data_IF_965125422182
#
_entry.id   IF_965125422182
#
_cell.length_a   1.000
_cell.length_b   1.000
_cell.length_c   1.000
_cell.angle_alpha   90.00
_cell.angle_beta   90.00
_cell.angle_gamma   90.00
#
_symmetry.space_group_name_H-M   'P 1'
#
loop_
_entity.id
_entity.type
_entity.pdbx_description
1 polymer ?
#
# COMPACT_ATOMS: atom_id res chain seq x y z
N UNK A 1 -12.91 4.50 -3.82
CA UNK A 1 -12.53 2.94 -4.16
C UNK A 1 -14.00 2.52 -3.89
N UNK A 2 -14.22 1.76 -4.46
CA UNK A 2 -15.37 0.78 -4.50
C UNK A 2 -15.01 -0.36 -4.42
N UNK A 3 -15.87 -1.44 -3.81
CA UNK A 3 -15.20 -2.55 -3.19
C UNK A 3 -14.92 -3.60 -3.57
N UNK A 4 -14.03 -4.05 -3.33
CA UNK A 4 -13.21 -4.70 -4.55
C UNK A 4 -11.81 -5.03 -4.21
N UNK A 5 -10.95 -5.99 -4.86
CA UNK A 5 -9.45 -6.81 -4.83
C UNK A 5 -9.01 -5.89 -6.23
N UNK A 6 -7.97 -4.79 -5.72
CA UNK A 6 -7.05 -4.38 -6.53
C UNK A 6 -5.68 -5.22 -6.72
N UNK A 7 -5.00 -5.03 -8.12
CA UNK A 7 -3.92 -5.25 -8.45
C UNK A 7 -3.07 -4.02 -7.93
N UNK A 8 -2.11 -3.96 -6.74
CA UNK A 8 -0.98 -1.95 -6.91
C UNK A 8 0.12 -2.31 -7.11
N UNK A 9 0.53 -1.70 -8.05
CA UNK A 9 1.96 -1.49 -8.67
C UNK A 9 2.17 0.12 -7.65
N UNK A 10 3.47 0.09 -6.87
CA UNK A 10 4.24 1.15 -6.53
C UNK A 10 5.74 1.73 -6.60
N UNK A 11 5.65 2.78 -6.96
CA UNK A 11 7.13 3.42 -7.41
C UNK A 11 7.43 4.77 -6.41
N UNK A 12 8.77 4.42 -5.70
CA UNK A 12 9.12 5.31 -4.79
C UNK A 12 9.15 6.90 -5.62
N UNK A 13 9.17 8.07 -4.80
CA UNK A 13 9.62 9.75 -5.45
C UNK A 13 10.59 9.96 -4.95
N UNK A 14 11.65 9.46 -4.31
CA UNK A 14 12.66 9.76 -3.93
C UNK A 14 14.00 9.59 -4.62
N UNK A 15 13.89 9.38 -5.56
CA UNK A 15 14.57 9.04 -7.22
C UNK A 15 15.88 7.53 -6.77
N UNK A 16 15.78 6.83 -6.32
CA UNK A 16 15.94 5.63 -5.64
C UNK A 16 15.50 4.55 -6.17
N UNK A 17 14.44 4.37 -7.24
CA UNK A 17 13.59 3.58 -7.87
C UNK A 17 13.08 2.14 -7.87
N UNK A 18 12.97 2.69 -6.15
CA UNK A 18 12.34 1.43 -5.17
C UNK A 18 10.39 1.13 -5.91
N UNK A 19 10.53 0.08 -6.21
CA UNK A 19 9.21 -0.72 -7.22
C UNK A 19 8.87 -2.12 -5.85
N UNK A 20 7.32 -1.81 -5.85
CA UNK A 20 6.58 -2.87 -5.38
C UNK A 20 5.35 -3.15 -6.23
N UNK A 21 4.44 -4.57 -5.59
CA UNK A 21 3.91 -4.93 -6.52
C UNK A 21 2.73 -5.98 -5.64
N UNK A 22 1.70 -6.28 -5.30
CA UNK A 22 0.59 -7.19 -4.42
C UNK A 22 -0.39 -6.77 -4.89
N UNK A 23 -1.30 -7.01 -3.77
CA UNK A 23 -2.93 -7.16 -3.78
C UNK A 23 -3.38 -6.23 -2.60
N UNK A 24 -4.39 -5.33 -3.12
CA UNK A 24 -5.31 -4.45 -1.84
C UNK A 24 -7.04 -4.76 -2.11
N UNK A 25 -7.39 -5.24 -0.99
CA UNK A 25 -8.61 -5.20 -1.18
C UNK A 25 -9.16 -3.98 -0.16
N UNK A 26 -10.17 -2.89 -0.81
CA UNK A 26 -11.09 -2.05 -0.82
C UNK A 26 -12.82 -2.66 0.28
N UNK A 27 -13.24 -2.73 0.90
CA UNK A 27 -14.05 -3.15 1.63
C UNK A 27 -15.14 -2.31 2.90
N UNK A 28 -16.15 -1.71 2.66
CA UNK A 28 -16.73 -1.03 3.67
C UNK A 28 -15.90 0.13 4.37
N UNK A 29 -14.66 0.86 3.46
CA UNK A 29 -14.30 1.58 4.63
C UNK A 29 -12.85 0.95 4.94
N UNK A 30 -12.42 -0.20 5.15
CA UNK A 30 -11.45 -1.09 5.38
C UNK A 30 -10.33 -1.70 4.20
N UNK A 31 -8.99 -1.35 4.35
CA UNK A 31 -8.40 -1.59 3.82
C UNK A 31 -7.55 -2.99 4.29
N UNK A 32 -7.20 -4.02 3.30
CA UNK A 32 -6.41 -5.16 3.42
C UNK A 32 -5.39 -5.05 2.39
N UNK A 33 -4.54 -6.06 2.30
CA UNK A 33 -3.86 -6.54 1.51
C UNK A 33 -2.43 -7.14 2.00
N UNK A 34 -1.78 -7.48 0.66
CA UNK A 34 -0.30 -8.00 0.94
C UNK A 34 0.53 -8.27 -0.39
N UNK A 35 1.84 -8.54 -0.23
CA UNK A 35 2.73 -9.34 -0.95
C UNK A 35 3.67 -10.30 -0.62
N UNK A 36 4.57 -10.95 -1.20
CA UNK A 36 5.49 -11.68 -0.57
C UNK A 36 6.07 -11.87 0.46
N UNK A 37 6.25 -10.88 0.62
CA UNK A 37 6.79 -10.24 2.29
C UNK A 37 5.87 -9.44 3.73
N UNK A 38 4.88 -9.02 3.10
CA UNK A 38 4.18 -7.60 3.86
C UNK A 38 2.99 -7.73 3.77
N UNK A 39 2.06 -7.67 4.75
CA UNK A 39 0.99 -7.66 4.90
C UNK A 39 0.47 -5.67 4.95
N UNK A 40 -0.97 -5.18 4.33
CA UNK A 40 -1.56 -4.04 4.92
C UNK A 40 -3.03 -4.68 5.73
N UNK A 41 -3.16 -3.44 6.67
CA UNK A 41 -4.23 -3.11 6.95
C UNK A 41 -4.23 -2.02 7.64
N UNK A 42 -5.49 -1.77 7.06
CA UNK A 42 -6.19 0.27 7.04
C UNK A 42 -7.45 0.30 7.28
N UNK A 43 -7.98 1.95 7.20
CA UNK A 43 -9.22 2.31 6.93
C UNK A 43 -8.62 3.22 5.62
N UNK A 44 -10.47 3.55 5.21
CA UNK A 44 -10.22 4.85 4.15
C UNK A 44 -11.51 5.46 3.95
N UNK A 45 -11.49 6.62 3.80
CA UNK A 45 -12.86 7.58 3.91
C UNK A 45 -13.12 7.93 2.51
N UNK A 46 -13.95 8.18 2.01
CA UNK A 46 -14.87 8.59 0.38
C UNK A 46 -15.28 9.86 0.06
N UNK A 47 -14.82 10.85 -0.81
CA UNK A 47 -14.97 12.00 -1.00
C UNK A 47 -15.41 12.34 -2.48
N UNK A 48 -16.44 11.74 -2.77
CA UNK A 48 -16.39 11.90 -4.59
C UNK A 48 -15.86 10.68 -5.05
N UNK A 49 -15.10 10.94 -6.21
CA UNK A 49 -14.35 10.36 -6.72
C UNK A 49 -12.98 9.94 -6.28
N UNK A 50 -12.70 10.89 -5.03
CA UNK A 50 -11.50 10.62 -4.08
C UNK A 50 -11.44 9.93 -2.98
N UNK A 51 -9.97 9.36 -2.44
CA UNK A 51 -10.17 8.85 -1.33
C UNK A 51 -8.85 9.37 -0.30
N UNK A 52 -9.00 9.21 1.14
CA UNK A 52 -8.05 9.10 1.99
C UNK A 52 -7.79 7.76 2.80
N UNK A 53 -6.67 7.81 3.21
CA UNK A 53 -6.62 6.65 4.22
C UNK A 53 -5.07 6.25 4.90
N UNK A 54 -5.27 5.71 5.94
CA UNK A 54 -4.44 5.23 6.52
C UNK A 54 -3.99 3.81 6.74
N UNK A 55 -2.75 3.56 6.30
CA UNK A 55 -2.78 1.86 6.80
C UNK A 55 -1.28 1.68 7.46
N UNK A 56 -1.06 0.43 8.38
CA UNK A 56 -0.28 -0.26 8.87
C UNK A 56 0.48 -1.18 8.02
N UNK A 57 1.76 -1.69 8.01
CA UNK A 57 2.60 -2.55 7.19
C UNK A 57 3.28 -3.01 7.96
N UNK A 58 2.73 -4.47 7.60
CA UNK A 58 4.05 -5.42 8.82
C UNK A 58 4.36 -6.51 8.02
N UNK A 59 5.64 -6.96 8.29
CA UNK A 59 6.00 -7.81 7.50
C UNK A 59 5.65 -9.54 8.00
N UNK A 60 5.19 -9.96 7.34
CA UNK A 60 5.36 -11.58 7.66
C UNK A 60 6.29 -12.55 7.47
N UNK A 61 7.22 -12.14 5.94
CA UNK A 61 7.52 -12.94 5.67
C UNK A 61 8.85 -12.37 5.52
N UNK A 62 9.93 -13.20 6.24
CA UNK A 62 11.60 -12.22 6.33
C UNK A 62 12.04 -12.62 4.80
N UNK A 63 12.85 -11.11 4.73
CA UNK A 63 13.50 -10.83 3.39
C UNK A 63 15.09 -11.00 3.32
N UNK A 64 15.82 -12.25 3.11
CA UNK A 64 17.05 -13.03 2.91
C UNK A 64 17.51 -12.35 1.73
N UNK A 65 17.33 -12.17 0.98
CA UNK A 65 17.47 -11.40 -0.55
C UNK A 65 17.10 -10.55 -0.84
N UNK A 66 16.45 -10.15 -0.42
CA UNK A 66 15.70 -8.89 -1.01
C UNK A 66 15.36 -7.87 -0.21
N UNK A 67 14.97 -6.33 -0.54
CA UNK A 67 14.53 -5.53 0.15
C UNK A 67 13.20 -4.93 -0.19
N UNK A 68 12.15 -5.23 1.15
CA UNK A 68 10.82 -5.14 1.03
C UNK A 68 10.65 -3.48 1.07
N UNK A 69 9.81 -3.04 0.32
CA UNK A 69 9.85 -1.47 0.32
C UNK A 69 9.73 -0.52 1.61
N UNK A 70 8.88 -1.51 2.33
CA UNK A 70 8.66 -0.85 3.97
C UNK A 70 8.79 -1.90 4.97
N UNK A 71 9.57 -2.83 4.77
CA UNK A 71 9.92 -3.35 5.44
C UNK A 71 11.96 -3.63 5.51
N UNK A 72 12.54 -4.60 6.77
CA UNK A 72 13.61 -4.94 6.92
C UNK A 72 14.26 -6.18 6.56
N UNK A 73 15.32 -6.08 5.74
CA UNK A 73 16.35 -7.09 5.04
C UNK A 73 16.82 -8.00 6.14
N UNK A 74 17.07 -9.07 6.11
CA UNK A 74 18.35 -9.79 7.45
C UNK A 74 17.23 -10.29 8.64
N UNK A 75 18.10 -10.46 8.93
CA UNK A 75 17.70 -11.12 10.74
C UNK A 75 16.68 -10.67 11.47
N UNK A 76 16.45 -8.90 11.53
CA UNK A 76 15.82 -8.24 12.14
C UNK A 76 14.57 -8.17 11.95
N UNK A 77 13.64 -8.49 13.23
CA UNK A 77 12.13 -8.42 12.89
C UNK A 77 11.67 -7.39 12.50
N UNK A 78 10.59 -7.19 10.95
CA UNK A 78 10.14 -6.03 10.88
C UNK A 78 9.67 -5.34 11.76
N UNK A 79 9.37 -3.80 11.31
CA UNK A 79 8.89 -3.12 12.29
C UNK A 79 7.73 -2.46 11.37
N UNK A 80 6.03 -2.22 12.33
CA UNK A 80 5.23 -1.16 11.63
C UNK A 80 5.84 -0.63 11.13
N UNK A 81 5.23 -0.42 10.30
CA UNK A 81 5.17 1.14 9.08
C UNK A 81 4.14 1.71 9.15
N UNK A 82 3.51 2.92 9.50
CA UNK A 82 2.71 3.85 9.35
C UNK A 82 2.68 4.39 8.03
N UNK A 83 1.57 4.18 7.33
CA UNK A 83 1.59 4.92 5.62
C UNK A 83 -0.01 6.10 5.68
N UNK A 84 0.04 7.13 5.17
CA UNK A 84 -0.93 8.55 5.02
C UNK A 84 -0.99 7.91 3.25
N UNK A 85 -1.97 8.18 2.48
CA UNK A 85 -2.57 7.89 1.46
C UNK A 85 -3.63 8.52 1.11
N UNK A 86 -3.75 9.36 -0.08
CA UNK A 86 -4.67 9.90 -0.80
C UNK A 86 -4.44 9.57 -2.50
N UNK A 87 -5.74 9.86 -2.68
CA UNK A 87 -6.01 9.32 -4.59
C UNK A 87 -7.75 9.28 -4.90
N UNK A 88 -7.22 9.34 -6.10
CA UNK A 88 -8.50 9.22 -6.76
C UNK A 88 -9.04 8.07 -7.51
N UNK A 89 -10.16 7.51 -7.76
CA UNK A 89 -10.31 6.21 -8.54
C UNK A 89 -11.22 6.72 -9.49
N UNK A 90 -11.71 5.41 -10.62
CA UNK A 90 -12.58 5.39 -11.65
C UNK A 90 -13.59 4.03 -11.23
N UNK A 91 -13.95 3.92 -12.47
CA UNK A 91 -14.91 2.01 -12.33
C UNK A 91 -13.87 1.00 -12.18
N UNK A 92 -12.42 1.62 -13.00
CA UNK A 92 -11.89 0.43 -13.53
C UNK A 92 -10.24 0.37 -12.53
N UNK A 93 -10.53 1.25 -11.64
CA UNK A 93 -9.26 1.02 -11.28
C UNK A 93 -9.22 2.74 -10.47
N UNK A 94 -7.74 3.03 -10.00
CA UNK A 94 -7.21 4.69 -9.64
C UNK A 94 -5.78 4.76 -9.48
N UNK A 95 -5.34 5.81 -8.88
CA UNK A 95 -3.85 6.32 -8.73
C UNK A 95 -4.30 6.90 -7.15
N UNK A 96 -3.06 6.63 -6.27
CA UNK A 96 -2.52 7.49 -5.29
C UNK A 96 -1.48 7.56 -4.93
N UNK A 97 -1.21 8.70 -4.12
CA UNK A 97 0.49 8.80 -3.26
C UNK A 97 0.05 8.53 -1.63
N UNK A 98 1.74 8.59 -1.55
CA UNK A 98 1.27 8.01 -0.46
C UNK A 98 2.86 8.49 0.54
N UNK A 99 2.30 8.57 1.89
CA UNK A 99 3.55 8.62 2.81
C UNK A 99 3.81 8.00 3.89
N UNK A 100 5.22 6.98 3.81
CA UNK A 100 5.41 6.01 4.88
C UNK A 100 6.55 6.38 5.92
N UNK A 101 6.38 6.46 7.04
CA UNK A 101 6.94 7.16 8.50
C UNK A 101 8.00 5.98 8.48
N UNK A 102 9.44 6.01 8.50
CA UNK A 102 10.39 5.22 8.97
C UNK A 102 11.38 5.84 10.02
N UNK A 103 11.02 5.93 11.34
CA UNK A 103 11.70 6.98 12.25
C UNK A 103 11.61 8.13 11.63
N UNK A 104 12.95 8.60 11.30
CA UNK A 104 12.88 10.46 10.95
C UNK A 104 13.08 10.29 9.86
N UNK A 105 12.72 9.48 8.76
CA UNK A 105 12.17 9.68 7.36
C UNK A 105 11.20 8.98 6.91
N UNK A 106 10.31 10.15 6.10
CA UNK A 106 9.52 9.85 5.46
C UNK A 106 9.23 9.73 3.70
N UNK A 107 8.75 8.08 3.48
CA UNK A 107 9.31 7.50 2.08
C UNK A 107 7.91 8.15 1.52
N UNK A 108 8.36 8.82 0.23
CA UNK A 108 7.08 9.13 -0.81
C UNK A 108 6.81 8.36 -1.83
N UNK A 109 5.80 7.83 -2.26
CA UNK A 109 5.32 6.52 -3.08
C UNK A 109 4.15 7.60 -4.49
N UNK A 110 4.27 7.15 -5.45
CA UNK A 110 2.62 6.52 -6.23
C UNK A 110 2.34 5.25 -6.84
N UNK A 111 1.44 4.91 -6.31
CA UNK A 111 0.69 3.96 -6.85
C UNK A 111 -0.57 4.19 -7.68
N UNK A 112 -0.44 2.78 -8.47
CA UNK A 112 -1.67 2.36 -9.69
C UNK A 112 -2.57 1.49 -9.09
N UNK A 113 -3.91 1.17 -9.10
CA UNK A 113 -4.98 0.49 -8.51
C UNK A 113 -5.51 0.03 -10.17
N UNK A 114 -5.52 -1.64 -10.39
CA UNK A 114 -6.42 -1.88 -10.81
C UNK A 114 -7.79 -2.89 -10.40
N UNK A 115 -8.88 -2.91 -10.58
CA UNK A 115 -9.64 -3.55 -10.16
C UNK A 115 -9.77 -5.04 -10.79
N UNK A 116 -9.38 -6.44 -10.11
CA UNK A 116 -9.86 -7.40 -10.40
C UNK A 116 -10.86 -8.17 -10.41
N UNK A 117 -11.36 -7.85 -9.08
CA UNK A 117 -12.99 -8.40 -9.11
C UNK A 117 -13.58 -7.16 -7.99
N UNK A 118 -14.84 -7.07 -8.09
CA UNK A 118 -15.77 -6.56 -7.13
C UNK A 118 -16.42 -7.34 -6.25
N UNK A 119 -16.11 -6.76 -4.91
CA UNK A 119 -17.07 -7.03 -3.79
C UNK A 119 -18.42 -7.01 -3.73
N UNK A 120 -19.49 -7.68 -3.18
CA UNK A 120 -20.91 -7.71 -2.86
C UNK A 120 -21.10 -6.77 -1.66
#
# INVERSE_FOLDING_TARGET
>A
MYNGLYSIHVATLDGHGGKGSGVIAFQNGRIYGGDAYLYYTGSYTLTGTTFKGEVVVSQHTRALDARPLFGRSGDQPGQEVGIGVSGSFTDGGGEMNGAAFQGKQSLLFKATLKRLISFD
#
